data_IF_912845324293
#
_entry.id   IF_912845324293
#
_cell.length_a   1.000
_cell.length_b   1.000
_cell.length_c   1.000
_cell.angle_alpha   90.00
_cell.angle_beta   90.00
_cell.angle_gamma   90.00
#
_symmetry.space_group_name_H-M   'P 1'
#
loop_
_entity.id
_entity.type
_entity.pdbx_description
1 polymer ?
#
# COMPACT_ATOMS: atom_id res chain seq x y z
N UNK A 1 -0.31 37.47 50.42
CA UNK A 1 0.45 36.62 49.48
C UNK A 1 -0.41 35.55 49.29
N UNK A 2 -1.24 35.15 48.93
CA UNK A 2 -2.68 34.24 48.31
C UNK A 2 -3.03 34.15 47.10
N UNK A 3 -2.37 35.69 46.52
CA UNK A 3 -2.97 35.48 45.20
C UNK A 3 -1.73 35.40 43.69
N UNK A 4 -0.75 35.43 43.92
CA UNK A 4 0.45 35.23 43.36
C UNK A 4 0.40 33.59 42.53
N UNK A 5 -0.24 32.62 43.68
CA UNK A 5 0.28 31.22 43.46
C UNK A 5 -0.83 30.33 42.22
N UNK A 6 -2.14 31.18 41.97
CA UNK A 6 -2.80 30.77 40.94
C UNK A 6 -2.39 30.71 39.68
N UNK A 7 -1.57 31.81 39.58
CA UNK A 7 -1.18 32.53 37.94
C UNK A 7 0.21 31.49 37.69
N UNK A 8 0.69 31.18 38.30
CA UNK A 8 1.64 29.58 37.72
C UNK A 8 1.11 28.64 37.16
N UNK A 9 -0.24 28.21 37.80
CA UNK A 9 -0.67 26.44 37.66
C UNK A 9 -1.26 26.90 36.45
N UNK A 10 -1.76 27.63 35.50
CA UNK A 10 -2.49 27.94 34.43
C UNK A 10 -1.70 27.90 33.28
N UNK A 11 -0.28 27.56 33.30
CA UNK A 11 0.66 27.75 32.11
C UNK A 11 1.20 26.47 31.78
N UNK A 12 1.16 25.31 32.65
CA UNK A 12 1.62 24.16 32.36
C UNK A 12 0.91 23.14 31.57
N UNK A 13 -0.76 23.76 31.02
CA UNK A 13 -1.55 22.65 30.73
C UNK A 13 -1.26 22.97 29.03
N UNK A 14 -0.65 23.93 28.44
CA UNK A 14 -0.56 24.13 27.07
C UNK A 14 0.45 22.87 25.75
N UNK A 15 1.14 22.13 26.52
CA UNK A 15 2.14 21.37 26.40
C UNK A 15 1.71 19.94 25.62
N UNK A 16 0.10 19.67 25.64
CA UNK A 16 -0.10 18.26 25.18
C UNK A 16 -0.61 18.07 23.74
N UNK A 17 -0.09 18.45 22.77
CA UNK A 17 -1.11 17.80 21.68
C UNK A 17 0.10 18.30 19.97
N UNK A 18 1.08 17.68 20.36
CA UNK A 18 2.30 17.54 19.16
C UNK A 18 1.14 16.80 18.35
N UNK A 19 0.12 17.40 17.46
CA UNK A 19 -0.16 16.16 16.58
C UNK A 19 0.67 15.97 15.33
N UNK A 20 1.28 14.72 15.71
CA UNK A 20 2.40 14.25 14.53
C UNK A 20 1.72 13.83 13.40
N UNK A 21 1.14 14.87 12.58
CA UNK A 21 0.60 14.58 11.01
C UNK A 21 1.82 13.45 10.83
N UNK A 22 1.64 12.57 10.75
CA UNK A 22 2.38 11.06 9.78
C UNK A 22 2.19 11.46 8.05
N UNK A 23 2.98 12.71 7.68
CA UNK A 23 3.13 13.45 6.50
C UNK A 23 4.62 12.15 5.63
N UNK A 24 5.13 11.38 6.69
CA UNK A 24 6.31 10.85 6.35
C UNK A 24 5.82 9.49 5.97
N UNK A 25 4.16 8.89 6.25
CA UNK A 25 4.03 7.46 5.82
C UNK A 25 4.13 6.96 4.19
N UNK A 26 4.94 5.97 3.78
CA UNK A 26 5.16 5.41 2.55
C UNK A 26 6.39 6.14 1.85
N UNK A 27 7.28 6.43 2.38
CA UNK A 27 8.53 6.56 2.00
C UNK A 27 9.68 5.91 1.63
N UNK A 28 10.44 6.07 0.98
CA UNK A 28 11.45 4.41 1.49
C UNK A 28 12.28 4.81 2.52
N UNK A 29 12.31 3.44 3.25
CA UNK A 29 13.03 3.32 4.44
C UNK A 29 12.32 3.10 5.66
N UNK A 30 11.27 3.57 5.48
CA UNK A 30 10.06 3.21 7.00
C UNK A 30 9.28 2.10 6.76
N UNK A 31 8.39 1.98 7.76
CA UNK A 31 7.83 0.64 8.10
C UNK A 31 6.64 0.72 7.05
N UNK A 32 6.22 -0.18 6.46
CA UNK A 32 5.16 -0.09 5.62
C UNK A 32 3.98 -0.25 6.19
N UNK A 33 2.91 0.96 5.96
CA UNK A 33 1.86 0.89 7.00
C UNK A 33 0.72 -0.20 6.06
N UNK A 34 -0.37 -0.69 7.22
CA UNK A 34 -1.24 -1.73 7.36
C UNK A 34 -2.33 -0.61 6.10
N UNK A 35 -2.51 -2.08 5.34
CA UNK A 35 -4.02 -1.56 4.59
C UNK A 35 -5.21 -1.17 4.85
N UNK A 36 -6.57 -0.87 4.44
CA UNK A 36 -7.65 -0.72 4.51
C UNK A 36 -8.42 -0.96 3.53
N UNK A 37 -8.24 -2.63 2.88
CA UNK A 37 -8.96 -3.10 1.72
C UNK A 37 -9.67 -4.43 2.24
N UNK A 38 -10.23 -4.16 1.00
CA UNK A 38 -11.52 -5.85 0.90
C UNK A 38 -10.98 -6.28 -0.50
N UNK A 39 -11.36 -7.51 0.08
CA UNK A 39 -10.94 -8.42 -1.33
C UNK A 39 -12.77 -8.10 -1.98
N UNK A 40 -12.56 -9.22 -3.67
CA UNK A 40 -14.19 -9.07 -3.73
C UNK A 40 -15.39 -9.58 -3.06
N UNK A 41 -15.36 -10.44 -2.26
CA UNK A 41 -16.35 -10.67 -1.60
C UNK A 41 -16.61 -9.80 -0.37
N UNK A 42 -15.81 -8.68 -0.09
CA UNK A 42 -15.94 -7.79 1.04
C UNK A 42 -15.41 -8.31 2.25
N UNK A 43 -14.37 -9.61 2.34
CA UNK A 43 -13.74 -9.73 3.32
C UNK A 43 -12.53 -8.28 3.87
N UNK A 44 -12.37 -7.99 4.70
CA UNK A 44 -11.25 -7.10 5.12
C UNK A 44 -9.87 -8.32 5.11
N UNK A 45 -8.52 -7.32 4.40
CA UNK A 45 -7.35 -8.00 4.14
C UNK A 45 -6.27 -7.56 4.88
N UNK A 46 -5.50 -8.14 5.50
CA UNK A 46 -4.50 -7.17 6.27
C UNK A 46 -2.59 -7.52 6.04
N UNK A 47 -1.97 -7.14 6.13
CA UNK A 47 -0.73 -7.65 5.27
C UNK A 47 0.06 -7.60 6.78
N UNK A 48 -0.29 -7.77 7.11
CA UNK A 48 0.09 -8.54 9.15
C UNK A 48 -0.24 -9.55 8.94
N UNK A 49 -1.42 -10.39 8.35
CA UNK A 49 -1.91 -11.60 8.31
C UNK A 49 -0.96 -12.60 7.46
N UNK A 50 -0.30 -12.23 6.46
CA UNK A 50 0.70 -12.46 5.68
C UNK A 50 2.05 -12.73 5.93
N UNK A 51 2.26 -13.78 5.60
CA UNK A 51 3.65 -14.13 6.73
C UNK A 51 5.17 -14.30 5.29
N UNK A 52 4.67 -14.05 4.23
CA UNK A 52 5.76 -13.53 3.24
C UNK A 52 6.31 -12.42 3.69
N UNK A 53 7.98 -12.59 3.10
CA UNK A 53 8.55 -11.31 3.69
C UNK A 53 8.28 -10.02 2.61
N UNK A 54 8.11 -10.53 1.43
CA UNK A 54 8.53 -9.48 0.26
C UNK A 54 6.92 -9.10 0.03
N UNK A 55 6.25 -8.25 -0.02
CA UNK A 55 5.17 -7.67 -0.37
C UNK A 55 5.21 -6.84 -1.24
N UNK A 56 4.38 -6.80 -2.46
CA UNK A 56 4.27 -5.63 -3.36
C UNK A 56 2.71 -5.35 -3.41
N UNK A 57 2.73 -3.55 -3.23
CA UNK A 57 1.84 -3.08 -3.55
C UNK A 57 1.39 -2.59 -4.59
N UNK A 58 0.68 -2.79 -5.73
CA UNK A 58 0.30 -2.02 -7.11
C UNK A 58 -0.62 -1.33 -6.92
N UNK A 59 -0.97 0.06 -7.09
CA UNK A 59 -2.30 0.93 -6.87
C UNK A 59 -2.29 1.33 -8.09
N UNK A 60 -3.66 0.80 -9.15
CA UNK A 60 -4.07 0.67 -10.24
C UNK A 60 -5.25 1.67 -10.54
N UNK A 61 -5.61 1.42 -11.70
CA UNK A 61 -7.60 1.90 -11.42
C UNK A 61 -7.97 1.54 -12.93
N UNK A 62 -9.53 1.33 -13.37
CA UNK A 62 -9.76 1.12 -14.60
C UNK A 62 -9.08 1.65 -15.20
N UNK A 63 -9.21 1.22 -16.82
CA UNK A 63 -8.72 2.37 -17.80
C UNK A 63 -7.00 2.71 -17.91
N UNK A 64 -6.43 2.22 -16.67
CA UNK A 64 -4.97 2.15 -16.66
C UNK A 64 -3.94 1.05 -17.39
N UNK A 65 -3.52 1.28 -18.82
CA UNK A 65 -2.88 0.74 -20.06
C UNK A 65 -1.47 -0.05 -19.37
N UNK A 66 -1.20 1.03 -18.80
CA UNK A 66 0.24 0.74 -17.68
C UNK A 66 0.33 -0.25 -16.90
N UNK A 67 -1.14 -0.03 -16.00
CA UNK A 67 -1.28 -1.28 -14.89
C UNK A 67 -1.50 -2.61 -15.01
N UNK A 68 -2.29 -2.69 -16.96
CA UNK A 68 -2.91 -3.75 -17.74
C UNK A 68 -1.37 -4.18 -18.35
N UNK A 69 0.00 -3.80 -18.10
CA UNK A 69 0.92 -4.35 -18.26
C UNK A 69 1.60 -5.09 -17.52
N UNK A 70 1.57 -4.24 -16.13
CA UNK A 70 2.79 -5.07 -15.04
C UNK A 70 1.83 -5.42 -14.39
N UNK A 71 0.35 -5.85 -14.09
CA UNK A 71 0.04 -6.61 -12.66
C UNK A 71 -0.11 -8.36 -13.61
N UNK A 72 -0.18 -8.44 -15.13
CA UNK A 72 0.01 -9.98 -14.99
C UNK A 72 1.47 -10.39 -15.36
N UNK A 73 2.26 -9.46 -15.26
CA UNK A 73 3.84 -9.91 -15.54
C UNK A 73 4.33 -10.23 -13.75
N UNK A 74 3.72 -9.41 -13.00
CA UNK A 74 3.77 -9.72 -11.28
C UNK A 74 3.08 -11.37 -10.83
N UNK A 75 1.66 -11.70 -11.93
CA UNK A 75 0.94 -12.97 -11.27
C UNK A 75 1.66 -13.96 -11.73
N UNK A 76 2.13 -13.70 -13.24
CA UNK A 76 3.56 -15.15 -13.57
C UNK A 76 4.86 -15.34 -12.84
N UNK A 77 5.47 -14.12 -12.56
CA UNK A 77 6.80 -14.08 -11.53
C UNK A 77 6.09 -14.60 -10.38
N UNK A 78 5.43 -14.63 -9.26
CA UNK A 78 4.65 -14.97 -8.16
C UNK A 78 4.48 -16.62 -8.66
N UNK A 79 4.03 -17.35 -9.83
CA UNK A 79 4.18 -18.36 -10.13
C UNK A 79 5.33 -19.15 -10.08
N UNK A 80 6.18 -18.43 -10.76
CA UNK A 80 8.02 -18.91 -10.68
C UNK A 80 8.31 -19.02 -8.83
N UNK A 81 7.86 -18.44 -8.21
CA UNK A 81 8.26 -17.80 -7.09
C UNK A 81 7.49 -18.02 -5.35
N UNK A 82 6.79 -19.17 -5.78
CA UNK A 82 5.79 -19.78 -4.53
C UNK A 82 6.50 -19.30 -3.38
N UNK A 83 5.40 -18.79 -2.44
CA UNK A 83 5.42 -18.57 -1.12
C UNK A 83 6.77 -17.76 -0.74
N UNK A 84 7.34 -16.77 -1.61
CA UNK A 84 8.40 -15.87 -1.65
C UNK A 84 7.98 -14.44 -1.53
N UNK A 85 7.01 -14.24 -2.16
CA UNK A 85 6.16 -13.16 -2.17
C UNK A 85 4.61 -12.79 -2.40
N UNK A 86 3.98 -12.11 -1.91
CA UNK A 86 2.95 -11.58 -2.39
C UNK A 86 2.23 -10.49 -2.64
N UNK A 87 1.40 -10.24 -3.80
CA UNK A 87 1.06 -9.12 -4.54
C UNK A 87 -0.30 -9.03 -4.48
N UNK A 88 -0.28 -7.78 -4.09
CA UNK A 88 -1.68 -6.96 -3.77
C UNK A 88 -2.16 -6.01 -4.53
N UNK A 89 -3.01 -5.74 -5.49
CA UNK A 89 -3.40 -4.74 -6.60
C UNK A 89 -4.44 -4.13 -6.04
N UNK A 90 -4.24 -3.00 -5.87
CA UNK A 90 -5.11 -1.93 -4.73
C UNK A 90 -5.59 -1.09 -5.68
N UNK A 91 -7.22 -0.90 -5.40
CA UNK A 91 -8.12 0.40 -6.42
C UNK A 91 -8.32 0.76 -5.26
N UNK A 92 -7.75 2.63 -5.45
CA UNK A 92 -8.71 3.09 -4.49
C UNK A 92 -9.76 4.59 -5.22
N UNK A 93 -9.67 4.17 -6.38
CA UNK A 93 -10.52 4.70 -7.77
C UNK A 93 -11.89 4.37 -7.94
N UNK A 94 -12.02 3.48 -7.96
CA UNK A 94 -12.98 2.78 -8.66
C UNK A 94 -14.10 2.20 -7.79
N UNK A 95 -15.49 2.21 -7.90
CA UNK A 95 -16.15 1.48 -7.07
C UNK A 95 -16.27 0.29 -6.87
N UNK A 96 -16.22 -0.42 -5.83
CA UNK A 96 -16.58 -2.34 -5.03
C UNK A 96 -16.98 -3.11 -6.35
N UNK A 97 -18.41 -2.51 -7.49
CA UNK A 97 -18.28 -3.74 -8.64
C UNK A 97 -17.25 -2.94 -9.79
N UNK A 98 -16.78 -2.27 -10.21
CA UNK A 98 -16.10 -1.93 -10.88
C UNK A 98 -14.91 -2.81 -10.48
N UNK A 99 -14.40 -2.67 -9.36
CA UNK A 99 -13.12 -3.75 -8.73
C UNK A 99 -13.24 -5.36 -9.05
N UNK A 100 -14.70 -5.47 -8.64
CA UNK A 100 -15.09 -6.74 -8.62
C UNK A 100 -14.87 -7.18 -10.51
N UNK A 101 -15.19 -6.92 -11.24
CA UNK A 101 -15.55 -6.68 -12.64
C UNK A 101 -13.87 -6.86 -13.22
N UNK A 102 -13.19 -6.01 -12.87
CA UNK A 102 -11.86 -6.05 -13.15
C UNK A 102 -11.07 -7.55 -12.78
N UNK A 103 -11.64 -7.76 -11.69
CA UNK A 103 -10.91 -8.98 -10.76
C UNK A 103 -10.87 -10.05 -11.68
N UNK A 104 -12.70 -10.52 -12.25
CA UNK A 104 -12.86 -11.24 -12.98
C UNK A 104 -12.37 -11.44 -14.31
N UNK A 105 -12.26 -10.03 -14.63
CA UNK A 105 -11.92 -9.85 -16.42
C UNK A 105 -10.03 -10.32 -16.29
N UNK A 106 -9.37 -9.88 -15.10
CA UNK A 106 -7.99 -10.56 -14.89
C UNK A 106 -7.47 -11.51 -14.95
N UNK A 107 -8.57 -12.50 -14.06
CA UNK A 107 -8.37 -14.29 -13.39
C UNK A 107 -7.14 -14.20 -13.00
N UNK A 108 -6.30 -13.47 -12.43
CA UNK A 108 -5.09 -13.34 -11.47
C UNK A 108 -5.42 -14.62 -10.78
N UNK A 109 -4.28 -15.68 -10.76
CA UNK A 109 -4.17 -16.57 -10.03
C UNK A 109 -3.64 -16.47 -8.36
N UNK A 110 -2.61 -15.53 -8.42
CA UNK A 110 -1.78 -15.11 -7.37
C UNK A 110 -1.65 -13.48 -6.91
N UNK A 111 -1.50 -13.30 -7.62
CA UNK A 111 -2.08 -11.26 -7.31
C UNK A 111 -3.73 -11.40 -6.95
N UNK A 112 -3.94 -10.86 -5.67
CA UNK A 112 -5.23 -10.41 -4.78
C UNK A 112 -5.22 -9.36 -5.27
N UNK A 113 -6.40 -8.92 -5.65
CA UNK A 113 -6.95 -7.97 -6.56
C UNK A 113 -8.36 -7.09 -4.78
N UNK A 114 -7.73 -5.74 -4.58
CA UNK A 114 -8.28 -5.11 -3.36
C UNK A 114 -9.16 -4.35 -4.02
N UNK A 115 -10.38 -3.74 -3.17
CA UNK A 115 -10.98 -2.51 -2.71
C UNK A 115 -10.41 -1.81 -2.09
N UNK A 116 -9.64 -0.78 -1.91
CA UNK A 116 -9.43 0.33 -0.89
C UNK A 116 -10.51 0.57 -0.21
N UNK A 117 -11.17 0.70 0.99
CA UNK A 117 -11.88 1.65 1.64
C UNK A 117 -11.19 3.03 1.85
N UNK A 118 -12.47 3.89 1.51
CA UNK A 118 -12.33 5.64 1.30
C UNK A 118 -10.94 5.75 1.42
N UNK A 119 -10.16 5.24 0.49
CA UNK A 119 -8.82 5.84 -0.56
C UNK A 119 -7.83 5.71 1.31
N UNK A 120 -8.05 5.00 1.91
CA UNK A 120 -7.13 5.12 3.78
C UNK A 120 -5.95 4.29 2.85
N UNK A 121 -5.71 3.25 2.17
CA UNK A 121 -4.75 2.47 1.97
C UNK A 121 -3.85 3.82 1.14
N UNK A 122 -4.37 4.36 -0.05
CA UNK A 122 -3.85 5.39 -1.14
C UNK A 122 -3.06 6.49 -0.04
N UNK A 123 -3.79 7.26 1.18
CA UNK A 123 -3.79 8.46 1.82
C UNK A 123 -2.55 7.53 2.36
N UNK A 124 -2.47 6.79 2.98
CA UNK A 124 -1.36 6.19 4.32
C UNK A 124 0.41 5.85 3.66
N UNK A 125 -0.05 5.65 1.69
CA UNK A 125 1.03 5.68 0.77
C UNK A 125 1.37 7.21 0.30
N UNK A 126 0.71 7.93 0.34
CA UNK A 126 0.76 9.11 -0.43
C UNK A 126 0.72 8.98 -2.08
N UNK A 127 0.14 7.90 -2.20
CA UNK A 127 -0.30 7.89 -4.09
C UNK A 127 -1.08 8.87 -4.71
N UNK A 128 -0.73 9.02 -5.38
CA UNK A 128 -1.42 10.29 -6.62
C UNK A 128 -1.93 9.94 -8.17
N UNK A 129 -0.87 8.83 -8.31
CA UNK A 129 -0.92 8.56 -9.60
C UNK A 129 -1.22 6.62 -10.00
N UNK A 130 -1.56 6.22 -11.39
CA UNK A 130 -1.45 4.89 -11.07
C UNK A 130 -0.99 4.48 -12.47
N UNK A 131 0.37 3.74 -12.57
CA UNK A 131 0.53 2.66 -11.53
C UNK A 131 1.44 3.51 -10.41
N UNK A 132 1.51 3.02 -9.37
CA UNK A 132 2.70 3.68 -8.56
C UNK A 132 2.48 1.90 -7.34
N UNK A 133 3.94 1.21 -7.31
CA UNK A 133 3.84 -0.10 -7.06
C UNK A 133 5.09 0.05 -5.47
N UNK A 134 5.04 -0.09 -4.62
CA UNK A 134 5.28 0.24 -3.09
C UNK A 134 5.87 -1.48 -3.00
N UNK A 135 7.01 -1.52 -3.14
CA UNK A 135 8.08 -2.96 -2.68
C UNK A 135 8.67 -2.88 -1.03
N UNK A 136 7.65 -3.72 -0.09
CA UNK A 136 8.03 -4.00 1.05
C UNK A 136 8.86 -5.07 1.48
N UNK A 137 10.18 -5.29 2.44
CA UNK A 137 10.73 -6.71 2.69
C UNK A 137 10.83 -6.39 3.91
N UNK A 138 10.62 -7.37 4.62
CA UNK A 138 10.34 -7.49 6.27
C UNK A 138 10.06 -6.27 6.67
N UNK A 139 9.01 -6.04 6.35
CA UNK A 139 8.04 -4.97 6.91
C UNK A 139 8.61 -3.53 7.21
N UNK A 140 9.79 -3.30 5.99
CA UNK A 140 10.21 -1.87 5.19
C UNK A 140 10.11 -1.74 4.07
N UNK A 141 9.30 -0.64 3.69
CA UNK A 141 9.60 -0.08 2.66
C UNK A 141 10.53 -0.01 1.91
N UNK A 142 11.26 -0.81 0.57
CA UNK A 142 12.44 -0.88 -0.07
C UNK A 142 12.50 -0.50 -1.42
N UNK A 143 11.05 -0.04 -1.84
CA UNK A 143 11.29 0.65 -3.22
C UNK A 143 10.13 1.65 -3.38
N UNK A 144 9.59 2.23 -4.18
CA UNK A 144 8.62 3.45 -4.55
C UNK A 144 8.66 3.63 -6.17
N UNK A 145 7.89 2.81 -6.79
CA UNK A 145 7.72 3.19 -8.57
C UNK A 145 6.64 3.93 -8.97
N UNK A 146 7.10 4.99 -9.81
CA UNK A 146 5.94 5.66 -10.01
C UNK A 146 6.04 5.50 -11.49
N UNK A 147 4.61 5.24 -12.01
CA UNK A 147 4.39 4.76 -13.49
C UNK A 147 4.55 3.78 -14.57
N UNK A 148 4.85 3.78 -15.31
CA UNK A 148 5.65 2.70 -16.24
C UNK A 148 6.65 2.65 -16.34
N UNK A 149 7.24 1.26 -15.67
CA UNK A 149 8.62 1.12 -16.37
C UNK A 149 8.54 -0.47 -17.05
N UNK A 150 10.07 -0.55 -17.60
CA UNK A 150 10.18 -2.51 -18.75
C UNK A 150 10.14 -3.05 -17.70
N UNK A 151 9.23 -4.06 -18.13
CA UNK A 151 9.62 -5.43 -16.51
C UNK A 151 10.62 -5.55 -15.96
N UNK A 152 12.08 -5.79 -16.87
CA UNK A 152 13.52 -6.16 -16.65
C UNK A 152 13.95 -5.21 -15.14
N UNK A 153 13.11 -3.84 -15.75
CA UNK A 153 13.42 -3.32 -14.31
C UNK A 153 12.43 -3.95 -12.53
N UNK A 154 11.89 -4.36 -12.79
CA UNK A 154 10.73 -4.49 -11.99
C UNK A 154 11.70 -5.75 -11.37
N UNK A 155 11.61 -6.68 -12.54
CA UNK A 155 12.24 -8.12 -12.37
C UNK A 155 13.42 -8.62 -11.47
N UNK A 156 14.51 -7.74 -12.24
CA UNK A 156 15.71 -7.40 -11.27
C UNK A 156 15.88 -7.03 -10.03
N UNK A 157 14.67 -5.37 -9.45
CA UNK A 157 14.24 -5.55 -8.28
C UNK A 157 14.11 -6.61 -7.51
N UNK A 158 13.12 -7.40 -7.87
CA UNK A 158 12.12 -7.87 -6.85
C UNK A 158 12.90 -9.47 -7.05
N UNK A 159 13.83 -10.05 -7.75
CA UNK A 159 14.96 -10.90 -7.67
C UNK A 159 16.29 -10.59 -6.76
N UNK A 160 16.88 -9.00 -6.49
CA UNK A 160 17.67 -8.67 -5.42
C UNK A 160 16.86 -8.52 -4.20
N UNK A 161 15.69 -9.13 -3.53
CA UNK A 161 14.72 -8.86 -2.79
C UNK A 161 14.60 -10.37 -2.37
N UNK A 162 14.62 -11.44 -3.12
CA UNK A 162 14.00 -12.46 -2.96
C UNK A 162 15.01 -13.37 -1.77
#
# INVERSE_FOLDING_TARGET
MKKVFLFFISLFLLNACSFDTNQDQGKIGQIGAEISAKDTLGKAVKLADDNTSLKVLVFFQNGCPSCLKELPSLDEFIQNHPNKISVYAINSIDNANVVKVLAEQFDFKNVKVLKDDLKITNDRYAVFATPTTIIIKDGMIKDRILGEKPWEFFESKLISLL
#
